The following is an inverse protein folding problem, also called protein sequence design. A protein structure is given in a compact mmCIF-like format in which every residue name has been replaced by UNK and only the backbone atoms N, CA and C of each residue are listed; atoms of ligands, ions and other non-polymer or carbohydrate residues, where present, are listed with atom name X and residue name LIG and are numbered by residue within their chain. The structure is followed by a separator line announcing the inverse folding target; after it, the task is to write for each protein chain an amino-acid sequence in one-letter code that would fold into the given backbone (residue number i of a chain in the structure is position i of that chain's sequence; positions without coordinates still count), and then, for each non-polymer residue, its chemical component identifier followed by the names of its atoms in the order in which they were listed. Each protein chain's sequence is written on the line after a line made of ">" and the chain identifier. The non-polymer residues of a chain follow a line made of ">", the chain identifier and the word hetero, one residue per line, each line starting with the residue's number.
data_IF_919019643953
#
_entry.id   IF_919019643953
#
_cell.length_a   1.000
_cell.length_b   1.000
_cell.length_c   1.000
_cell.angle_alpha   90.00
_cell.angle_beta   90.00
_cell.angle_gamma   90.00
#
_symmetry.space_group_name_H-M   'P 1'
#
loop_
_entity.id
_entity.type
_entity.pdbx_description
1 polymer ?
#
# COMPACT_ATOMS: atom_id res chain seq x y z
N UNK A 1 38.56 -0.64 -11.51
CA UNK A 1 37.64 -0.19 -11.81
C UNK A 1 37.19 0.79 -10.45
N UNK A 2 36.80 1.74 -10.41
CA UNK A 2 36.01 2.58 -9.26
C UNK A 2 34.61 2.20 -9.04
N UNK A 3 35.10 1.86 -8.00
CA UNK A 3 33.60 1.87 -6.87
C UNK A 3 32.59 3.02 -6.81
N UNK A 4 31.50 2.97 -6.87
CA UNK A 4 30.50 4.22 -6.82
C UNK A 4 29.41 4.24 -5.67
N UNK A 5 29.10 4.88 -5.30
CA UNK A 5 28.65 5.28 -3.64
C UNK A 5 27.07 5.79 -4.12
N UNK A 6 26.10 4.80 -4.00
CA UNK A 6 24.66 5.01 -3.80
C UNK A 6 24.44 5.60 -2.61
N UNK A 7 23.68 6.70 -2.23
CA UNK A 7 23.73 7.05 -0.88
C UNK A 7 21.98 7.14 -0.48
N UNK A 8 22.31 6.23 0.94
CA UNK A 8 20.64 6.33 1.20
C UNK A 8 20.43 7.43 2.00
N UNK A 9 19.01 8.02 1.47
CA UNK A 9 18.43 9.15 2.55
C UNK A 9 18.39 8.85 4.08
N UNK A 10 18.43 10.09 4.13
CA UNK A 10 18.04 10.14 5.94
C UNK A 10 16.80 9.18 6.61
N UNK A 11 17.21 8.24 7.54
CA UNK A 11 16.03 7.41 8.11
C UNK A 11 14.73 8.63 8.20
N UNK A 12 14.77 9.59 8.64
CA UNK A 12 13.70 10.41 9.29
C UNK A 12 12.86 10.41 7.91
N UNK A 13 13.22 10.91 6.82
CA UNK A 13 12.67 10.76 5.51
C UNK A 13 12.08 9.58 5.02
N UNK A 14 10.69 9.85 4.53
CA UNK A 14 10.17 8.85 3.50
C UNK A 14 11.23 8.50 2.44
N UNK A 15 11.94 9.03 1.42
CA UNK A 15 12.70 9.02 0.96
C UNK A 15 13.37 7.72 0.81
N UNK A 16 14.02 7.26 1.83
CA UNK A 16 14.69 6.14 2.10
C UNK A 16 13.92 4.79 2.37
N UNK A 17 12.49 5.21 3.06
CA UNK A 17 11.51 4.14 3.09
C UNK A 17 11.17 3.49 1.11
N UNK A 18 11.05 4.62 0.85
CA UNK A 18 10.80 4.57 -1.04
C UNK A 18 12.08 3.96 -1.86
N UNK A 19 13.37 4.23 -1.28
CA UNK A 19 14.62 3.27 -1.93
C UNK A 19 14.95 2.12 -1.14
N UNK A 20 14.46 1.62 -0.05
CA UNK A 20 14.30 0.01 0.00
C UNK A 20 13.11 -0.48 -0.13
N UNK A 21 11.65 0.19 -0.49
CA UNK A 21 10.78 -0.69 -1.45
C UNK A 21 11.40 -0.74 -2.89
N UNK A 22 12.06 0.24 -3.64
CA UNK A 22 12.39 -0.44 -5.22
C UNK A 22 13.63 -1.23 -5.24
N UNK A 23 15.01 -1.58 -4.27
CA UNK A 23 15.30 -1.94 -4.09
C UNK A 23 14.95 -3.90 -3.73
N UNK A 24 14.43 -3.34 -2.51
CA UNK A 24 13.38 -4.82 -1.92
C UNK A 24 12.36 -5.60 -2.92
N UNK A 25 11.57 -4.67 -3.87
CA UNK A 25 10.98 -5.32 -4.74
C UNK A 25 11.66 -6.10 -6.01
N UNK A 26 13.16 -5.97 -6.42
CA UNK A 26 14.00 -6.43 -7.31
C UNK A 26 15.11 -7.22 -6.82
N UNK A 27 15.04 -7.64 -5.56
CA UNK A 27 15.60 -8.27 -5.13
C UNK A 27 16.11 -9.71 -5.53
N UNK A 28 15.10 -10.89 -5.60
CA UNK A 28 15.51 -11.69 -6.37
C UNK A 28 16.14 -11.89 -7.60
N UNK A 29 16.02 -10.78 -8.54
CA UNK A 29 16.28 -10.52 -9.92
C UNK A 29 17.65 -9.94 -10.12
N UNK A 30 18.25 -9.73 -8.51
CA UNK A 30 19.91 -9.03 -8.66
C UNK A 30 20.91 -9.96 -8.40
N UNK A 31 21.90 -10.50 -9.00
CA UNK A 31 23.01 -11.09 -8.34
C UNK A 31 23.69 -10.94 -6.59
N UNK A 32 24.08 -12.07 -6.16
CA UNK A 32 23.98 -11.99 -4.76
C UNK A 32 25.23 -10.59 -3.85
N UNK A 33 26.29 -10.70 -4.67
CA UNK A 33 26.73 -8.94 -4.38
C UNK A 33 26.35 -7.85 -4.65
N UNK A 34 25.46 -7.83 -5.23
CA UNK A 34 24.44 -6.22 -5.01
C UNK A 34 23.70 -6.78 -3.76
N UNK A 35 22.63 -8.11 -3.98
CA UNK A 35 22.48 -8.11 -2.88
C UNK A 35 22.88 -7.69 -1.38
N UNK A 36 24.09 -7.94 -1.43
CA UNK A 36 24.91 -8.29 0.23
C UNK A 36 25.17 -6.65 0.29
N UNK A 37 25.42 -5.93 -0.96
CA UNK A 37 26.09 -4.31 -0.94
C UNK A 37 25.02 -3.91 -0.32
N UNK A 38 23.68 -3.64 -0.82
CA UNK A 38 22.37 -3.46 -0.65
C UNK A 38 22.38 -3.54 0.96
N UNK A 39 22.31 -4.54 1.34
CA UNK A 39 22.34 -5.17 2.78
C UNK A 39 23.07 -4.47 3.92
N UNK A 40 24.67 -3.72 3.20
CA UNK A 40 25.43 -3.61 4.01
C UNK A 40 24.82 -1.97 4.28
N UNK A 41 24.92 -1.39 2.89
CA UNK A 41 24.49 -0.07 2.75
C UNK A 41 23.10 0.49 4.02
N UNK A 42 21.74 -0.78 3.97
CA UNK A 42 21.15 -0.48 4.90
C UNK A 42 21.56 0.07 6.08
N UNK A 43 22.28 -0.47 6.30
CA UNK A 43 23.28 -0.50 7.40
C UNK A 43 24.06 0.89 7.74
N UNK A 44 24.91 0.94 6.85
CA UNK A 44 25.64 1.72 6.74
C UNK A 44 25.36 3.47 6.14
N UNK A 45 24.11 3.43 6.04
CA UNK A 45 23.45 4.56 4.96
C UNK A 45 24.51 4.49 3.42
N UNK A 46 25.01 4.11 3.17
CA UNK A 46 25.83 3.88 1.86
C UNK A 46 25.57 2.52 0.88
N UNK A 47 25.49 2.53 -0.33
CA UNK A 47 25.56 0.93 -1.05
C UNK A 47 26.49 1.65 -2.09
N UNK A 48 28.27 0.65 -1.67
CA UNK A 48 29.32 0.98 -2.27
C UNK A 48 28.91 -0.63 -3.57
N UNK A 49 28.98 0.00 -4.62
CA UNK A 49 28.75 -0.76 -6.28
C UNK A 49 29.91 -0.99 -7.04
N UNK A 50 30.57 -1.52 -8.03
CA UNK A 50 31.09 -1.07 -9.14
C UNK A 50 29.83 -0.13 -10.22
N UNK A 51 30.92 0.07 -11.29
CA UNK A 51 29.92 0.95 -12.40
C UNK A 51 28.84 -0.58 -13.19
N UNK A 52 29.10 -1.38 -13.54
CA UNK A 52 28.53 -2.74 -14.08
C UNK A 52 27.69 -3.16 -12.93
N UNK A 53 27.93 -3.10 -11.89
CA UNK A 53 26.55 -3.66 -11.30
C UNK A 53 25.75 -2.49 -10.93
N UNK A 54 25.78 -1.42 -10.73
CA UNK A 54 24.99 -0.15 -10.99
C UNK A 54 23.99 -0.36 -12.06
N UNK A 55 24.83 -0.66 -13.53
CA UNK A 55 24.13 -1.10 -14.35
C UNK A 55 22.74 -1.89 -14.71
N UNK A 56 23.42 -3.08 -13.77
CA UNK A 56 22.40 -3.83 -13.74
C UNK A 56 21.62 -3.74 -12.54
N UNK A 57 21.84 -3.13 -11.36
CA UNK A 57 20.54 -2.53 -10.36
C UNK A 57 19.63 -1.65 -11.47
N UNK A 58 19.76 -0.16 -11.97
CA UNK A 58 19.18 0.16 -12.67
C UNK A 58 18.04 0.00 -13.68
N UNK A 59 18.92 -1.17 -14.31
CA UNK A 59 18.48 -1.98 -15.58
C UNK A 59 16.68 -2.76 -14.96
N UNK A 60 17.51 -3.66 -13.92
CA UNK A 60 16.59 -4.44 -13.28
C UNK A 60 15.13 -3.86 -12.88
N UNK A 61 15.82 -2.57 -12.45
CA UNK A 61 15.02 -1.61 -11.73
C UNK A 61 13.59 -1.26 -12.60
N UNK A 62 14.51 -0.49 -13.76
CA UNK A 62 13.47 -0.41 -15.12
C UNK A 62 12.49 -1.36 -15.66
N UNK A 63 12.92 -2.08 -15.56
CA UNK A 63 12.56 -3.11 -16.30
C UNK A 63 11.04 -4.17 -15.65
N UNK A 64 11.48 -3.83 -14.32
CA UNK A 64 10.13 -4.18 -13.10
C UNK A 64 9.14 -2.61 -13.17
N UNK A 65 9.98 -1.82 -13.34
CA UNK A 65 8.42 -0.41 -13.48
C UNK A 65 8.24 -0.27 -14.57
N UNK A 66 8.34 -1.22 -16.09
CA UNK A 66 7.37 -1.14 -17.17
C UNK A 66 6.48 -2.21 -16.21
N UNK A 67 6.60 -3.36 -15.57
CA UNK A 67 5.01 -3.76 -15.22
C UNK A 67 4.48 -3.24 -14.48
N UNK A 68 4.79 -2.25 -13.60
CA UNK A 68 4.07 -1.45 -12.63
C UNK A 68 3.54 -0.36 -13.61
N UNK A 69 4.19 0.39 -14.65
CA UNK A 69 3.45 1.48 -15.38
C UNK A 69 2.45 0.67 -16.15
N UNK A 70 2.11 -0.45 -16.43
CA UNK A 70 1.02 -1.42 -17.50
C UNK A 70 -0.08 -1.45 -16.34
N UNK A 71 0.33 -1.50 -14.89
CA UNK A 71 -1.09 -1.61 -14.09
C UNK A 71 -1.83 -0.25 -14.38
N UNK A 72 -3.03 -0.56 -14.10
CA UNK A 72 -4.11 0.78 -13.79
C UNK A 72 -4.19 1.26 -12.51
N UNK A 73 -2.68 1.63 -12.22
CA UNK A 73 -2.96 2.47 -10.45
C UNK A 73 -2.68 3.83 -10.64
N UNK A 74 -2.94 4.41 -9.40
CA UNK A 74 -2.67 5.84 -9.03
C UNK A 74 -1.17 5.50 -9.15
N UNK A 75 -0.71 7.10 -9.55
CA UNK A 75 0.45 7.57 -9.53
C UNK A 75 0.77 8.51 -8.36
N UNK A 76 2.39 8.32 -7.91
CA UNK A 76 2.20 9.90 -6.76
C UNK A 76 1.82 11.28 -7.39
N UNK A 77 1.97 12.13 -6.31
CA UNK A 77 2.19 13.47 -7.44
C UNK A 77 3.48 13.97 -6.88
N UNK A 78 4.31 13.59 -7.90
CA UNK A 78 5.96 13.95 -8.05
C UNK A 78 6.40 15.75 -8.60
N UNK A 79 6.25 16.73 -7.75
CA UNK A 79 6.42 18.02 -7.87
C UNK A 79 8.16 18.28 -7.53
N UNK A 80 8.85 18.36 -8.30
CA UNK A 80 10.14 18.96 -8.55
C UNK A 80 10.91 19.26 -9.91
N UNK A 81 11.38 20.55 -10.03
CA UNK A 81 12.68 20.43 -11.03
C UNK A 81 13.57 19.35 -11.13
N UNK A 82 14.17 19.01 -9.86
CA UNK A 82 15.22 18.24 -9.84
C UNK A 82 15.33 17.03 -10.61
N UNK A 83 13.99 16.40 -10.48
CA UNK A 83 13.20 15.58 -11.40
C UNK A 83 13.60 15.57 -12.25
N UNK A 84 13.20 16.36 -13.28
CA UNK A 84 13.99 16.93 -15.02
C UNK A 84 15.40 16.86 -14.86
N UNK A 85 16.43 17.01 -13.98
CA UNK A 85 17.67 17.12 -13.95
C UNK A 85 18.25 15.37 -14.16
N UNK A 86 17.82 14.46 -13.65
CA UNK A 86 17.55 12.90 -13.69
C UNK A 86 16.93 12.05 -14.88
N UNK A 87 16.11 13.02 -15.81
CA UNK A 87 15.67 12.85 -17.27
C UNK A 87 14.57 12.15 -16.83
N UNK A 88 13.80 12.68 -15.45
CA UNK A 88 12.08 11.92 -15.03
C UNK A 88 11.57 13.70 -15.65
N UNK A 89 10.73 13.83 -16.67
CA UNK A 89 10.17 15.06 -17.39
C UNK A 89 8.56 14.64 -16.37
N UNK A 90 8.15 15.97 -16.34
CA UNK A 90 6.64 15.85 -15.35
C UNK A 90 6.00 17.23 -16.22
N UNK A 91 5.15 16.82 -17.02
CA UNK A 91 4.26 17.95 -17.77
C UNK A 91 2.67 17.99 -16.59
N UNK A 92 2.75 19.75 -16.30
CA UNK A 92 2.30 20.09 -15.12
C UNK A 92 0.37 19.85 -16.46
N UNK A 93 0.51 19.71 -16.97
CA UNK A 93 -0.90 19.44 -18.45
C UNK A 93 -1.54 18.53 -18.64
N UNK A 94 -0.27 17.22 -18.71
CA UNK A 94 -0.24 15.94 -19.11
C UNK A 94 0.09 14.73 -17.70
N UNK A 95 -1.12 14.57 -16.95
CA UNK A 95 -0.89 14.11 -15.79
C UNK A 95 -1.47 12.43 -16.19
N UNK A 96 -1.29 12.27 -17.44
CA UNK A 96 -1.48 10.72 -17.74
C UNK A 96 -0.39 10.10 -17.29
N UNK A 97 -0.85 9.31 -16.14
CA UNK A 97 0.60 8.23 -15.54
C UNK A 97 1.47 8.12 -16.27
N UNK A 98 0.99 7.70 -17.50
CA UNK A 98 1.54 6.45 -18.42
C UNK A 98 2.88 7.26 -18.88
N UNK A 99 3.20 8.88 -19.02
CA UNK A 99 4.45 9.44 -19.61
C UNK A 99 5.75 9.83 -17.93
N UNK A 100 4.89 9.50 -17.58
CA UNK A 100 5.66 9.93 -15.59
C UNK A 100 6.20 8.38 -15.76
N UNK A 101 5.55 7.24 -16.16
CA UNK A 101 6.32 6.33 -15.17
C UNK A 101 7.55 5.76 -17.07
N UNK A 102 6.80 5.66 -18.40
CA UNK A 102 7.51 5.99 -19.38
C UNK A 102 8.76 6.95 -19.36
N UNK A 103 8.99 7.55 -18.35
CA UNK A 103 9.85 8.92 -18.39
C UNK A 103 10.80 8.18 -17.32
N UNK A 104 10.57 7.50 -16.13
CA UNK A 104 11.31 7.16 -15.49
C UNK A 104 12.38 5.56 -15.81
N UNK A 105 11.40 4.91 -16.78
CA UNK A 105 12.25 3.86 -17.37
C UNK A 105 13.41 4.18 -18.22
N UNK A 106 12.88 5.53 -18.99
CA UNK A 106 14.00 6.39 -20.23
C UNK A 106 15.20 6.74 -19.39
N UNK A 107 14.49 7.19 -18.34
CA UNK A 107 16.13 7.88 -17.26
C UNK A 107 17.20 7.29 -16.95
N UNK A 108 16.94 5.56 -17.18
CA UNK A 108 18.36 5.15 -16.58
C UNK A 108 19.57 5.47 -17.38
N UNK A 109 19.27 5.98 -18.38
CA UNK A 109 21.13 6.39 -19.45
C UNK A 109 21.40 7.21 -18.53
N UNK A 110 20.33 8.40 -18.31
CA UNK A 110 20.80 9.73 -17.64
C UNK A 110 21.43 9.49 -16.67
N UNK A 111 20.78 8.65 -15.87
CA UNK A 111 21.56 8.09 -14.26
C UNK A 111 22.51 7.67 -14.38
N UNK A 112 22.79 6.47 -15.36
CA UNK A 112 24.37 5.98 -15.71
C UNK A 112 25.63 7.09 -16.06
N UNK A 113 25.15 8.29 -16.89
CA UNK A 113 26.16 8.57 -17.31
C UNK A 113 26.49 9.80 -16.44
N UNK A 114 25.76 10.12 -14.95
CA UNK A 114 26.00 10.98 -13.73
C UNK A 114 25.57 10.77 -12.43
N UNK A 115 25.85 9.35 -12.18
CA UNK A 115 25.13 8.66 -11.08
C UNK A 115 25.80 8.95 -9.60
N UNK A 116 26.22 10.13 -9.79
CA UNK A 116 27.42 10.43 -8.45
C UNK A 116 26.94 11.67 -8.75
N UNK A 117 26.20 12.62 -9.70
CA UNK A 117 25.89 14.31 -9.46
C UNK A 117 24.75 14.21 -8.60
N UNK A 118 25.26 15.27 -7.61
CA UNK A 118 24.54 15.69 -6.37
C UNK A 118 23.51 17.02 -6.89
N UNK A 119 22.51 16.51 -6.54
CA UNK A 119 20.90 17.54 -6.99
C UNK A 119 20.57 17.47 -5.48
N UNK A 120 19.70 18.81 -5.35
CA UNK A 120 18.82 19.10 -4.25
C UNK A 120 17.83 17.71 -4.20
N UNK A 121 17.37 17.07 -3.37
CA UNK A 121 16.49 16.45 -2.85
C UNK A 121 15.08 17.12 -2.94
N UNK A 122 14.23 16.35 -4.18
CA UNK A 122 13.01 16.42 -4.41
C UNK A 122 11.86 16.56 -3.14
N UNK A 123 11.20 17.56 -3.30
CA UNK A 123 10.24 17.59 -2.36
C UNK A 123 9.08 16.60 -1.59
N UNK A 124 8.86 15.61 -2.35
CA UNK A 124 8.40 14.30 -2.56
C UNK A 124 8.93 13.85 -1.57
N UNK A 125 10.70 13.49 -1.58
CA UNK A 125 11.39 12.64 -0.89
C UNK A 125 12.02 12.98 0.20
N UNK A 126 11.70 14.36 0.88
CA UNK A 126 12.24 14.92 1.76
C UNK A 126 10.86 15.22 2.76
N UNK A 127 9.87 14.11 2.56
CA UNK A 127 8.37 14.11 3.36
C UNK A 127 9.14 13.69 4.64
N UNK A 128 9.38 14.07 6.03
CA UNK A 128 9.83 13.41 7.24
C UNK A 128 8.55 12.69 7.52
N UNK A 129 8.78 11.53 7.81
CA UNK A 129 7.96 10.53 8.58
C UNK A 129 7.68 10.91 10.24
N UNK A 130 8.58 11.12 10.84
CA UNK A 130 7.98 12.06 12.01
C UNK A 130 8.04 13.81 12.07
N UNK A 131 6.96 14.15 12.61
CA UNK A 131 6.34 15.37 12.75
C UNK A 131 7.60 16.20 13.48
N UNK A 132 7.81 15.47 14.63
CA UNK A 132 9.12 16.09 15.14
C UNK A 132 10.32 16.50 14.94
N UNK A 133 10.90 16.28 13.85
CA UNK A 133 12.08 17.13 13.53
C UNK A 133 11.85 18.28 12.46
N UNK A 134 11.81 19.10 13.52
CA UNK A 134 11.68 20.90 13.19
C UNK A 134 13.08 20.59 12.89
N UNK A 135 13.89 20.36 11.14
CA UNK A 135 14.96 20.77 10.54
C UNK A 135 14.56 22.48 10.11
N UNK A 136 15.38 22.96 10.13
CA UNK A 136 15.32 24.25 9.81
C UNK A 136 15.09 24.41 8.19
N UNK A 137 14.15 25.06 7.73
CA UNK A 137 14.07 25.34 6.15
C UNK A 137 15.02 25.26 5.56
N UNK A 138 16.37 26.29 5.74
CA UNK A 138 17.51 26.54 5.57
C UNK A 138 18.36 24.90 5.16
N UNK A 139 18.41 24.63 6.31
CA UNK A 139 19.25 22.95 6.23
C UNK A 139 18.72 22.29 5.41
N UNK A 140 16.91 22.15 5.25
CA UNK A 140 16.52 21.03 4.78
C UNK A 140 16.42 21.94 2.85
N UNK A 141 16.50 22.89 2.58
CA UNK A 141 16.89 23.30 1.05
C UNK A 141 18.28 22.83 0.73
N UNK A 142 19.06 22.90 1.87
CA UNK A 142 20.48 22.42 1.40
C UNK A 142 20.98 21.13 0.96
N UNK A 143 19.80 20.35 1.69
CA UNK A 143 20.28 19.03 1.58
C UNK A 143 20.35 18.14 0.12
N UNK A 144 21.61 17.48 -0.01
CA UNK A 144 21.35 17.08 -1.96
C UNK A 144 22.31 15.57 -1.92
N UNK A 145 21.63 14.35 -2.32
CA UNK A 145 21.94 13.46 -3.07
C UNK A 145 22.29 13.05 -4.01
N UNK A 146 23.17 12.51 -4.44
CA UNK A 146 23.11 11.77 -5.40
C UNK A 146 21.84 11.05 -6.54
N UNK A 147 22.28 11.30 -8.33
CA UNK A 147 21.21 10.97 -9.31
C UNK A 147 20.91 9.60 -8.76
N UNK A 148 21.46 8.81 -8.25
CA UNK A 148 21.14 7.33 -8.42
C UNK A 148 19.97 7.05 -6.91
N UNK A 149 20.55 7.63 -6.44
CA UNK A 149 19.66 7.99 -4.61
C UNK A 149 18.10 8.20 -5.59
N UNK A 150 18.18 9.15 -5.77
CA UNK A 150 17.04 9.83 -6.12
C UNK A 150 16.31 9.47 -7.00
N UNK A 151 16.95 8.80 -7.99
CA UNK A 151 16.04 8.10 -9.41
C UNK A 151 15.50 6.49 -8.57
N UNK A 152 16.22 5.82 -7.35
CA UNK A 152 16.00 4.24 -6.98
C UNK A 152 14.59 5.10 -5.97
N UNK A 153 14.83 6.30 -5.33
CA UNK A 153 14.00 7.20 -4.14
C UNK A 153 12.37 7.18 -5.25
N UNK A 154 12.84 7.66 -6.24
CA UNK A 154 11.56 8.06 -7.10
C UNK A 154 11.25 7.04 -7.71
N UNK A 155 11.40 5.93 -8.16
CA UNK A 155 11.13 4.23 -8.16
C UNK A 155 10.27 3.64 -7.31
N UNK A 156 10.77 3.98 -6.24
CA UNK A 156 10.29 3.73 -4.77
C UNK A 156 8.70 3.99 -4.33
N UNK A 157 9.03 5.77 -4.61
CA UNK A 157 7.64 6.18 -4.22
C UNK A 157 6.64 6.04 -5.26
N UNK A 158 6.92 5.52 -6.68
CA UNK A 158 5.85 4.98 -7.63
C UNK A 158 5.11 3.63 -7.27
N UNK A 159 6.37 2.56 -6.87
CA UNK A 159 6.19 1.25 -6.40
C UNK A 159 5.27 1.38 -4.91
N UNK A 160 5.19 2.36 -3.87
CA UNK A 160 4.68 1.99 -3.07
C UNK A 160 3.42 2.76 -2.71
N UNK A 161 2.81 3.69 -4.16
CA UNK A 161 1.56 4.45 -3.67
C UNK A 161 0.28 3.33 -4.05
N UNK A 162 -0.35 3.06 -3.27
CA UNK A 162 -1.44 2.60 -2.56
C UNK A 162 -2.63 3.27 -3.36
N UNK A 163 -2.88 4.16 -3.04
CA UNK A 163 -3.95 5.20 -2.92
C UNK A 163 -4.32 6.45 -3.34
N UNK A 164 -4.79 7.51 -4.06
CA UNK A 164 -5.08 9.09 -4.06
C UNK A 164 -6.37 9.41 -3.26
N UNK A 165 -6.72 9.57 -2.13
CA UNK A 165 -7.75 9.82 -1.78
C UNK A 165 -8.59 11.30 -1.68
N UNK A 166 -9.76 12.04 -2.26
CA UNK A 166 -10.24 13.14 -1.94
C UNK A 166 -10.49 12.79 -0.47
N UNK A 167 -10.30 13.82 0.62
CA UNK A 167 -10.63 14.12 2.12
C UNK A 167 -10.96 15.39 2.26
N UNK A 168 -12.49 15.83 1.69
CA UNK A 168 -13.54 17.11 1.88
C UNK A 168 -12.46 18.12 0.99
N UNK A 169 -12.42 19.17 0.97
CA UNK A 169 -11.53 20.00 -0.25
C UNK A 169 -10.24 19.40 -0.55
N UNK A 170 -9.30 18.48 0.07
CA UNK A 170 -7.91 18.18 -0.05
C UNK A 170 -7.84 16.53 -0.28
N UNK A 171 -6.87 16.46 -1.31
CA UNK A 171 -6.55 15.27 -1.46
C UNK A 171 -5.16 14.86 0.01
N UNK A 172 -5.44 13.43 -0.34
CA UNK A 172 -4.13 12.93 0.47
C UNK A 172 -3.47 11.81 -0.30
N UNK A 173 -2.11 11.23 -0.24
CA UNK A 173 -1.84 10.40 -0.99
C UNK A 173 -1.51 9.36 0.32
N UNK A 174 -1.66 7.79 -0.06
CA UNK A 174 -1.63 7.03 0.68
C UNK A 174 -0.47 6.03 -0.07
N UNK A 175 0.48 6.13 1.04
CA UNK A 175 1.59 4.57 0.55
C UNK A 175 1.45 3.08 1.46
N UNK A 176 2.04 2.22 0.64
CA UNK A 176 3.01 0.90 1.88
C UNK A 176 4.32 1.00 1.54
N UNK A 177 4.89 1.25 2.42
CA UNK A 177 6.33 1.18 2.75
C UNK A 177 6.64 0.34 3.84
N UNK A 178 7.49 0.20 2.92
CA UNK A 178 8.69 -0.53 3.63
C UNK A 178 9.12 -0.04 5.07
N UNK A 179 9.37 -0.41 6.28
CA UNK A 179 10.00 -0.01 7.74
C UNK A 179 11.10 0.69 7.57
N UNK A 180 11.75 0.39 6.37
CA UNK A 180 13.55 0.64 6.23
C UNK A 180 14.24 -0.28 6.20
N UNK A 181 13.78 -1.82 7.46
CA UNK A 181 14.67 -2.54 8.04
C UNK A 181 15.42 -3.58 7.04
N UNK A 182 16.17 -4.54 6.99
CA UNK A 182 17.16 -5.64 6.47
C UNK A 182 15.46 -6.21 6.32
N UNK A 183 14.71 -6.17 7.33
CA UNK A 183 13.65 -7.16 7.13
C UNK A 183 12.66 -7.40 6.78
N UNK A 184 11.89 -5.71 6.19
CA UNK A 184 10.87 -5.35 5.77
C UNK A 184 11.80 -5.40 3.77
N UNK A 185 13.03 -5.08 3.51
CA UNK A 185 13.76 -5.52 2.26
C UNK A 185 13.88 -6.87 2.20
N UNK A 186 14.36 -7.73 3.06
CA UNK A 186 13.81 -9.35 2.45
C UNK A 186 12.23 -10.08 2.23
N UNK A 187 11.02 -9.01 2.90
CA UNK A 187 10.00 -9.66 2.56
C UNK A 187 9.39 -8.79 1.60
N UNK A 188 9.84 -7.44 0.90
CA UNK A 188 9.32 -6.55 -0.21
C UNK A 188 9.16 -7.34 -1.65
N UNK A 189 9.55 -8.10 -2.53
CA UNK A 189 9.16 -9.12 -3.19
C UNK A 189 7.56 -9.99 -2.65
N UNK A 190 7.81 -10.22 -1.49
CA UNK A 190 6.12 -10.56 -1.30
C UNK A 190 5.25 -9.65 -1.21
N UNK A 191 5.25 -8.67 -0.66
CA UNK A 191 4.32 -7.87 -0.21
C UNK A 191 3.82 -7.26 -1.57
N UNK A 192 5.09 -6.34 -2.30
CA UNK A 192 4.93 -5.49 -3.26
C UNK A 192 4.50 -6.93 -4.80
N UNK A 193 5.48 -8.04 -4.60
CA UNK A 193 4.37 -8.91 -5.81
C UNK A 193 2.90 -9.38 -5.29
N UNK A 194 2.47 -9.08 -4.21
CA UNK A 194 0.93 -9.07 -3.92
C UNK A 194 0.16 -8.11 -4.59
N UNK A 195 1.06 -6.83 -3.89
CA UNK A 195 0.48 -5.87 -4.67
C UNK A 195 0.25 -5.82 -6.47
N UNK A 196 1.34 -5.53 -6.90
CA UNK A 196 1.28 -6.18 -8.79
C UNK A 196 0.78 -7.45 -9.00
N UNK A 197 0.08 -8.43 -8.28
CA UNK A 197 -0.05 -9.91 -8.71
C UNK A 197 -0.99 -9.51 -9.89
N UNK A 198 -1.87 -8.56 -10.04
CA UNK A 198 -3.06 -8.34 -11.09
C UNK A 198 -3.23 -6.78 -11.86
N UNK A 199 -3.19 -6.79 -13.07
CA UNK A 199 -3.55 -4.83 -13.53
C UNK A 199 -5.24 -4.29 -13.44
N UNK A 200 -5.85 -5.41 -13.07
CA UNK A 200 -7.47 -4.84 -12.91
C UNK A 200 -8.04 -4.90 -11.47
N UNK A 201 -7.27 -6.14 -10.42
CA UNK A 201 -7.64 -6.27 -9.50
C UNK A 201 -6.52 -5.33 -8.80
N UNK A 202 -7.12 -4.24 -7.87
CA UNK A 202 -5.92 -3.45 -7.09
C UNK A 202 -6.20 -2.81 -5.98
N UNK A 203 -5.52 -2.63 -4.60
CA UNK A 203 -6.18 -2.28 -3.54
C UNK A 203 -6.76 -1.00 -3.75
N UNK A 204 -6.27 -0.40 -4.03
CA UNK A 204 -7.11 1.21 -3.70
C UNK A 204 -8.82 1.06 -4.50
N UNK A 205 -9.49 0.16 -5.50
CA UNK A 205 -10.11 -0.67 -5.65
C UNK A 205 -11.17 -0.41 -4.38
N UNK A 206 -10.61 -1.46 -3.45
CA UNK A 206 -10.71 -2.21 -2.32
C UNK A 206 -11.23 -0.74 -0.90
N UNK A 207 -10.15 -0.15 -1.29
CA UNK A 207 -10.00 1.26 -0.30
C UNK A 207 -11.58 2.03 -0.79
N UNK A 208 -11.45 2.53 -2.01
CA UNK A 208 -12.62 3.24 -2.34
C UNK A 208 -14.05 2.45 -2.79
N UNK A 209 -14.20 1.23 -2.44
CA UNK A 209 -15.25 0.38 -2.03
C UNK A 209 -15.83 0.59 -0.83
N UNK A 210 -14.90 0.52 0.52
CA UNK A 210 -15.09 0.72 1.55
C UNK A 210 -15.59 1.84 2.29
N UNK A 211 -14.83 2.72 1.53
CA UNK A 211 -14.41 4.57 2.43
C UNK A 211 -16.23 4.97 1.54
N UNK A 212 -15.98 4.52 0.28
CA UNK A 212 -17.11 5.33 -0.38
C UNK A 212 -18.58 4.81 -0.20
N UNK A 213 -18.20 3.78 0.60
CA UNK A 213 -20.25 2.96 0.52
C UNK A 213 -20.15 3.18 2.41
N UNK A 214 -19.07 2.98 3.11
CA UNK A 214 -19.31 3.03 4.47
C UNK A 214 -18.93 4.60 5.17
N UNK A 215 -19.69 5.06 5.87
CA UNK A 215 -19.71 6.54 6.06
C UNK A 215 -18.98 6.48 7.28
N UNK A 216 -19.51 5.59 8.36
CA UNK A 216 -18.78 5.66 9.78
C UNK A 216 -17.75 4.68 9.80
N UNK A 217 -16.95 4.22 9.11
CA UNK A 217 -15.77 3.99 9.36
C UNK A 217 -14.68 4.55 8.64
N UNK A 218 -13.28 4.32 10.39
CA UNK A 218 -12.22 5.35 10.38
C UNK A 218 -11.23 5.04 8.82
N UNK A 219 -11.03 5.87 8.42
CA UNK A 219 -9.82 5.65 6.98
C UNK A 219 -8.69 4.67 7.31
N UNK A 220 -8.21 4.40 8.72
CA UNK A 220 -7.12 3.91 9.31
C UNK A 220 -7.71 2.59 9.09
N UNK A 221 -8.85 2.12 9.84
CA UNK A 221 -9.49 0.92 9.81
C UNK A 221 -10.43 0.45 8.53
N UNK A 222 -10.64 1.00 7.46
CA UNK A 222 -11.15 0.61 6.19
C UNK A 222 -9.49 0.54 4.97
N UNK A 223 -8.38 1.08 5.72
CA UNK A 223 -7.38 0.93 5.06
C UNK A 223 -6.67 -0.69 5.43
N UNK A 224 -6.82 -0.97 6.79
CA UNK A 224 -6.35 -2.49 7.36
C UNK A 224 -7.12 -3.18 6.89
N UNK A 225 -8.35 -3.29 6.85
CA UNK A 225 -9.59 -4.05 5.92
C UNK A 225 -9.44 -4.68 4.85
N UNK A 226 -8.82 -3.31 4.12
CA UNK A 226 -9.13 -3.23 2.61
C UNK A 226 -7.69 -3.76 1.98
N UNK A 227 -6.25 -3.86 2.89
CA UNK A 227 -5.25 -4.80 3.02
C UNK A 227 -5.30 -5.71 2.93
N UNK A 228 -6.15 -6.28 3.98
CA UNK A 228 -6.58 -7.83 4.19
C UNK A 228 -7.25 -8.13 3.30
N UNK A 229 -8.54 -8.00 3.19
CA UNK A 229 -9.28 -8.52 2.07
C UNK A 229 -8.73 -8.21 0.54
N UNK A 230 -7.56 -7.54 -0.07
CA UNK A 230 -7.11 -7.29 -1.36
C UNK A 230 -5.93 -8.92 -1.16
N UNK A 231 -5.36 -9.03 -0.12
CA UNK A 231 -4.59 -10.23 0.61
C UNK A 231 -4.98 -11.47 0.24
N UNK A 232 -5.96 -11.64 1.36
CA UNK A 232 -6.85 -12.53 0.75
C UNK A 232 -7.16 -13.28 -0.69
N UNK A 233 -8.09 -12.25 -1.36
CA UNK A 233 -8.56 -12.40 -2.84
C UNK A 233 -7.33 -12.76 -3.70
N UNK A 234 -6.50 -11.56 -3.87
CA UNK A 234 -5.17 -12.38 -4.82
C UNK A 234 -4.73 -12.99 -4.39
N UNK A 235 -4.03 -13.33 -3.19
CA UNK A 235 -3.60 -15.04 -2.70
C UNK A 235 -4.53 -16.25 -3.35
N UNK A 236 -5.70 -15.92 -2.82
CA UNK A 236 -6.59 -16.91 -3.25
C UNK A 236 -7.23 -17.32 -4.74
N UNK A 237 -7.96 -16.30 -4.84
CA UNK A 237 -8.55 -16.25 -6.37
C UNK A 237 -7.30 -15.98 -7.79
N UNK A 238 -6.51 -14.77 -7.25
CA UNK A 238 -5.99 -14.54 -8.74
C UNK A 238 -4.34 -15.27 -8.80
N UNK A 239 -3.62 -15.55 -7.92
CA UNK A 239 -2.24 -16.22 -7.72
C UNK A 239 -2.55 -17.38 -7.71
N UNK A 240 -3.77 -17.97 -7.19
CA UNK A 240 -4.45 -19.44 -6.66
C UNK A 240 -3.22 -19.90 -5.45
N UNK A 241 -2.98 -19.39 -4.78
CA UNK A 241 -1.66 -19.94 -3.54
C UNK A 241 -2.64 -20.83 -3.17
N UNK A 242 -2.17 -21.81 -2.56
CA UNK A 242 -2.58 -22.66 -1.44
C UNK A 242 -3.27 -22.26 -0.22
N UNK A 243 -1.78 -21.84 0.41
CA UNK A 243 -1.48 -21.13 1.16
C UNK A 243 -1.63 -19.43 1.47
N UNK A 244 -1.65 -19.24 2.74
CA UNK A 244 -1.18 -17.40 2.93
C UNK A 244 -0.24 -17.21 4.21
N UNK A 245 0.31 -18.59 4.42
CA UNK A 245 1.03 -18.96 5.05
C UNK A 245 2.32 -18.03 4.98
N UNK A 246 2.76 -18.13 3.50
CA UNK A 246 3.81 -17.36 3.26
C UNK A 246 3.93 -15.83 3.52
N UNK A 247 3.03 -14.97 3.65
CA UNK A 247 2.42 -13.86 3.66
C UNK A 247 2.51 -13.48 5.43
N UNK A 248 2.25 -14.23 5.99
CA UNK A 248 2.45 -13.85 7.76
C UNK A 248 3.78 -13.38 8.15
N UNK A 249 3.85 -12.52 9.21
CA UNK A 249 5.12 -11.71 9.57
C UNK A 249 5.75 -10.59 8.27
N UNK A 250 5.33 -10.88 7.04
CA UNK A 250 5.74 -9.77 5.94
C UNK A 250 4.89 -8.33 5.96
N UNK A 251 3.97 -8.21 6.07
CA UNK A 251 3.32 -7.05 6.34
C UNK A 251 3.73 -6.28 7.67
N UNK A 252 4.39 -6.64 8.65
CA UNK A 252 4.20 -6.26 10.16
C UNK A 252 5.95 -5.50 9.88
N UNK A 253 6.80 -5.69 9.00
CA UNK A 253 7.82 -4.78 8.49
C UNK A 253 6.99 -3.89 7.82
N UNK A 254 5.91 -3.29 7.47
CA UNK A 254 5.48 -2.25 6.68
C UNK A 254 4.56 -1.51 7.11
N UNK A 255 5.03 -0.05 6.84
CA UNK A 255 3.59 0.90 7.42
C UNK A 255 2.88 1.36 6.45
N UNK A 256 1.57 2.14 6.82
CA UNK A 256 0.74 2.78 6.08
C UNK A 256 1.07 4.13 6.32
N UNK A 257 1.48 5.39 5.44
CA UNK A 257 1.66 6.80 5.33
C UNK A 257 0.38 7.21 4.76
N UNK A 258 -0.15 8.62 5.13
CA UNK A 258 -0.69 9.21 4.10
C UNK A 258 0.17 10.50 4.58
N UNK A 259 0.16 11.08 3.21
CA UNK A 259 1.41 12.30 2.79
C UNK A 259 -0.02 13.32 2.43
N UNK A 260 -0.01 14.74 3.05
CA UNK A 260 -0.70 15.92 1.80
C UNK A 260 0.00 16.28 0.83
N UNK A 261 0.08 15.80 -0.55
CA UNK A 261 0.79 16.87 -1.33
C UNK A 261 0.59 18.35 -1.52
N UNK A 262 0.81 19.21 -0.44
CA UNK A 262 0.66 20.88 -0.36
C UNK A 262 1.69 21.77 -0.49
N UNK A 263 1.89 22.92 -0.68
CA UNK A 263 3.17 23.40 -0.70
C UNK A 263 4.44 23.11 -0.12
N UNK A 264 3.96 22.12 0.93
CA UNK A 264 4.99 21.96 1.76
C UNK A 264 4.26 20.70 1.92
N UNK A 265 4.99 18.89 1.17
CA UNK A 265 4.30 17.85 1.89
C UNK A 265 5.24 17.22 3.08
N UNK A 266 3.62 16.85 3.50
CA UNK A 266 3.62 16.43 5.35
C UNK A 266 3.17 15.17 5.29
N UNK A 267 3.36 14.45 6.12
CA UNK A 267 2.83 13.18 6.34
C UNK A 267 2.30 13.44 7.71
N UNK A 268 0.95 13.54 7.34
CA UNK A 268 -0.54 13.42 7.91
C UNK A 268 -0.63 12.20 9.08
N UNK A 269 -0.39 11.44 8.56
CA UNK A 269 -0.31 10.10 10.49
C UNK A 269 0.66 9.11 9.10
N UNK A 270 1.15 8.33 10.03
CA UNK A 270 1.43 7.18 10.30
C UNK A 270 0.97 6.18 11.36
N UNK A 271 1.00 4.30 10.35
CA UNK A 271 0.42 3.46 11.33
C UNK A 271 1.49 2.12 10.51
N UNK A 272 1.38 1.21 11.64
CA UNK A 272 2.07 -0.08 11.03
C UNK A 272 0.85 -0.68 10.62
N UNK A 273 1.09 -1.82 9.72
CA UNK A 273 0.02 -2.58 8.62
C UNK A 273 -0.27 -3.44 9.84
N UNK A 274 0.53 -4.46 10.47
CA UNK A 274 0.03 -5.77 11.43
C UNK A 274 -1.31 -6.39 11.01
N UNK A 275 -1.23 -6.96 10.27
CA UNK A 275 -2.47 -7.86 9.38
C UNK A 275 -2.33 -8.93 9.86
N UNK A 276 -0.85 -9.59 9.97
CA UNK A 276 -0.74 -11.16 9.69
C UNK A 276 -1.60 -11.77 11.12
N UNK A 277 -1.68 -11.74 12.32
CA UNK A 277 -2.26 -12.00 13.45
C UNK A 277 -3.68 -12.06 12.99
N UNK A 278 -4.00 -10.95 12.41
CA UNK A 278 -5.52 -11.27 12.26
C UNK A 278 -6.16 -12.28 10.93
N UNK A 279 -5.52 -12.39 9.75
CA UNK A 279 -5.16 -13.36 8.93
C UNK A 279 -5.16 -14.49 9.66
N UNK A 280 -3.97 -14.81 10.38
CA UNK A 280 -3.87 -16.15 11.08
C UNK A 280 -5.18 -16.61 11.89
N UNK A 281 -6.01 -15.62 12.60
CA UNK A 281 -6.47 -16.04 13.47
C UNK A 281 -8.22 -16.61 12.46
N UNK A 282 -8.53 -15.42 11.64
CA UNK A 282 -9.68 -16.04 10.48
C UNK A 282 -8.91 -17.44 9.49
N UNK A 283 -7.92 -17.35 9.33
CA UNK A 283 -7.44 -19.23 8.85
C UNK A 283 -7.82 -19.99 9.84
N UNK A 284 -7.34 -19.90 10.93
CA UNK A 284 -7.32 -20.63 11.58
C UNK A 284 -8.86 -21.33 12.42
N UNK A 285 -9.66 -20.75 12.53
CA UNK A 285 -11.15 -20.71 12.59
C UNK A 285 -11.87 -21.03 11.37
N UNK A 286 -11.16 -21.58 9.98
CA UNK A 286 -11.89 -21.37 9.03
C UNK A 286 -13.35 -20.42 8.65
N UNK A 287 -12.86 -18.81 8.90
CA UNK A 287 -13.45 -17.74 8.70
C UNK A 287 -12.83 -17.14 7.60
N UNK A 288 -11.60 -16.94 7.36
CA UNK A 288 -10.91 -16.11 6.41
C UNK A 288 -11.55 -15.75 4.92
N UNK A 289 -12.45 -16.04 4.34
CA UNK A 289 -13.74 -16.29 3.81
C UNK A 289 -14.78 -14.86 4.20
N UNK A 290 -14.64 -14.52 4.98
CA UNK A 290 -15.61 -13.33 5.62
C UNK A 290 -15.33 -12.68 5.26
N UNK A 291 -13.95 -12.27 4.94
CA UNK A 291 -13.50 -10.97 3.99
C UNK A 291 -14.02 -10.52 3.18
N UNK A 292 -14.22 -11.75 2.02
CA UNK A 292 -14.75 -11.35 0.88
C UNK A 292 -16.20 -11.11 0.59
N UNK A 293 -17.06 -11.69 1.98
CA UNK A 293 -18.33 -11.47 2.11
C UNK A 293 -18.91 -10.17 2.61
N UNK A 294 -17.80 -9.64 3.20
CA UNK A 294 -18.13 -8.22 4.00
C UNK A 294 -17.57 -7.12 3.00
N UNK A 295 -16.72 -7.25 1.82
CA UNK A 295 -16.34 -6.88 0.72
C UNK A 295 -17.77 -6.71 -0.30
N UNK A 296 -18.29 -7.71 -1.07
CA UNK A 296 -19.49 -7.63 -1.97
C UNK A 296 -20.97 -6.79 -0.62
N UNK A 297 -20.87 -7.26 0.51
CA UNK A 297 -21.82 -6.58 1.49
C UNK A 297 -22.13 -5.53 1.27
N UNK A 298 -20.57 -4.80 1.30
CA UNK A 298 -20.80 -3.49 1.25
C UNK A 298 -20.88 -2.90 -0.08
N UNK A 299 -20.40 -3.63 -1.32
CA UNK A 299 -21.01 -3.26 -2.29
C UNK A 299 -22.03 -3.37 -2.70
N UNK A 300 -23.23 -3.48 -2.21
CA UNK A 300 -25.03 -3.38 -2.13
C UNK A 300 -25.21 -2.42 -1.04
N UNK A 301 -24.55 -1.62 -0.34
CA UNK A 301 -25.06 -0.36 0.17
C UNK A 301 -26.03 0.23 -0.55
N UNK A 302 -25.31 0.73 -1.52
CA UNK A 302 -26.08 1.94 -2.48
C UNK A 302 -27.47 0.96 -3.36
N UNK A 303 -27.42 -0.19 -3.56
CA UNK A 303 -28.53 -0.55 -4.02
C UNK A 303 -29.32 -0.88 -3.25
N UNK A 304 -29.44 -1.10 -1.81
CA UNK A 304 -30.36 -1.14 -0.76
C UNK A 304 -31.07 -0.39 0.29
N UNK A 305 -29.98 0.70 0.06
CA UNK A 305 -29.61 2.36 1.70
C UNK A 305 -31.52 2.50 1.14
N UNK A 306 -32.38 2.47 0.27
CA UNK A 306 -33.38 3.10 0.25
C UNK A 306 -34.64 2.06 0.67
N UNK A 307 -34.47 0.58 0.75
CA UNK A 307 -34.85 0.08 1.24
C UNK A 307 -34.79 -0.57 2.78
N UNK A 308 -33.51 -0.41 3.01
CA UNK A 308 -33.18 -1.02 4.45
C UNK A 308 -32.19 0.56 5.03
N UNK A 309 -33.02 1.34 6.05
CA UNK A 309 -32.43 2.71 6.34
C UNK A 309 -31.82 2.11 7.74
N UNK A 310 -30.12 2.49 7.29
CA UNK A 310 -29.13 2.29 8.04
C UNK A 310 -28.00 0.86 8.01
N UNK A 311 -28.39 0.78 6.95
CA UNK A 311 -27.48 -0.26 6.43
C UNK A 311 -26.33 -0.32 6.64
N UNK A 312 -26.12 0.97 6.13
CA UNK A 312 -24.09 0.95 6.13
C UNK A 312 -24.05 1.07 7.34
N UNK A 313 -24.90 1.91 8.36
CA UNK A 313 -24.21 2.09 9.67
C UNK A 313 -24.16 0.34 10.22
N UNK A 314 -25.28 -0.40 9.77
CA UNK A 314 -25.60 -1.60 10.85
C UNK A 314 -23.73 -2.80 9.77
N UNK A 315 -23.71 -2.58 8.19
CA UNK A 315 -22.49 -3.19 8.66
C UNK A 315 -21.27 -2.05 9.06
N UNK A 316 -21.08 -1.23 8.87
CA UNK A 316 -19.87 -0.57 9.80
C UNK A 316 -19.91 -0.87 11.33
N UNK A 317 -20.90 -1.01 11.92
CA UNK A 317 -20.95 -1.60 13.51
C UNK A 317 -20.43 -3.12 13.31
N UNK A 318 -20.38 -3.52 12.44
CA UNK A 318 -20.48 -4.97 12.51
C UNK A 318 -18.86 -5.09 12.04
N UNK A 319 -18.83 -4.76 11.30
CA UNK A 319 -16.55 -4.66 11.11
C UNK A 319 -16.14 -3.97 12.30
N UNK A 320 -16.61 -3.26 12.39
CA UNK A 320 -15.58 -2.81 13.78
C UNK A 320 -15.77 -3.68 15.04
N UNK A 321 -16.86 -4.44 15.12
CA UNK A 321 -17.00 -5.51 15.93
C UNK A 321 -16.35 -6.54 16.00
N UNK A 322 -16.64 -7.15 14.73
CA UNK A 322 -15.43 -8.16 13.99
C UNK A 322 -13.70 -7.64 14.09
N UNK A 323 -13.30 -6.48 13.78
CA UNK A 323 -12.04 -6.01 13.87
C UNK A 323 -11.89 -5.80 15.59
N UNK A 324 -12.61 -5.13 16.29
CA UNK A 324 -12.20 -5.58 17.87
C UNK A 324 -12.33 -6.84 18.44
N UNK A 325 -13.04 -7.72 18.28
CA UNK A 325 -12.87 -9.43 18.22
C UNK A 325 -11.53 -9.70 18.11
N UNK A 326 -11.60 -9.87 16.83
CA UNK A 326 -9.56 -9.79 16.47
C UNK A 326 -8.53 -9.17 17.58
N UNK A 327 -8.48 -7.87 17.79
CA UNK A 327 -7.66 -7.23 18.77
C UNK A 327 -7.80 -7.78 19.92
N UNK A 328 -9.15 -8.40 20.26
CA UNK A 328 -9.17 -8.46 21.84
C UNK A 328 -9.40 -9.66 22.69
N UNK A 329 -10.31 -10.53 21.68
CA UNK A 329 -10.76 -11.95 21.70
C UNK A 329 -12.08 -12.32 22.29
N UNK A 330 -12.44 -10.68 22.07
CA UNK A 330 -13.87 -10.70 23.10
C UNK A 330 -15.53 -11.09 22.07
N UNK A 331 -15.67 -12.36 22.66
CA UNK A 331 -16.87 -13.39 22.36
C UNK A 331 -18.32 -12.57 22.01
N UNK A 332 -18.60 -11.24 22.97
CA UNK A 332 -19.74 -9.95 22.80
C UNK A 332 -19.87 -9.40 21.66
N UNK A 333 -18.88 -9.21 21.17
CA UNK A 333 -18.23 -8.29 20.25
C UNK A 333 -19.00 -9.01 18.95
N UNK A 334 -18.76 -10.48 18.43
CA UNK A 334 -19.33 -11.32 17.56
C UNK A 334 -20.89 -11.76 17.51
N UNK A 335 -21.09 -11.96 18.92
CA UNK A 335 -22.47 -11.56 19.30
C UNK A 335 -23.42 -10.42 19.14
N UNK A 336 -22.92 -9.25 19.33
CA UNK A 336 -23.22 -8.00 18.62
C UNK A 336 -23.69 -8.02 17.15
N UNK A 337 -22.44 -8.42 16.36
CA UNK A 337 -22.37 -8.49 15.30
C UNK A 337 -23.41 -9.45 14.63
N UNK A 338 -23.03 -10.41 14.83
CA UNK A 338 -24.40 -11.66 14.62
C UNK A 338 -25.58 -10.71 14.37
N UNK A 339 -25.94 -10.42 15.95
CA UNK A 339 -27.35 -9.87 16.26
C UNK A 339 -27.75 -9.08 14.87
N UNK A 340 -27.16 -7.38 14.64
CA UNK A 340 -27.35 -6.38 13.76
C UNK A 340 -27.53 -7.09 12.53
N UNK A 341 -26.76 -8.22 12.08
CA UNK A 341 -27.11 -9.15 10.38
C UNK A 341 -28.22 -9.85 10.73
N UNK A 342 -29.01 -10.61 11.61
CA UNK A 342 -29.97 -10.90 11.40
C UNK A 342 -31.12 -10.02 11.50
N UNK A 343 -30.79 -9.38 12.29
CA UNK A 343 -32.06 -8.28 11.84
C UNK A 343 -32.14 -7.18 10.66
N UNK A 344 -31.11 -7.31 10.14
CA UNK A 344 -30.95 -7.20 8.90
C UNK A 344 -31.75 -8.40 7.33
N UNK A 345 -31.15 -9.52 7.82
CA UNK A 345 -31.76 -10.20 6.79
C UNK A 345 -33.23 -10.91 7.14
N UNK A 346 -33.88 -10.67 8.52
CA UNK A 346 -35.45 -10.32 8.66
C UNK A 346 -36.03 -9.07 8.04
N UNK A 347 -35.28 -7.74 8.11
CA UNK A 347 -35.61 -6.69 7.52
C UNK A 347 -35.93 -6.75 5.79
N UNK A 348 -34.79 -7.43 4.81
CA UNK A 348 -34.91 -7.65 3.88
C UNK A 348 -35.46 -9.06 3.37
N UNK A 349 -36.09 -10.00 4.20
CA UNK A 349 -37.16 -11.20 3.64
C UNK A 349 -38.33 -10.62 4.12
N UNK A 350 -38.65 -9.75 5.19
CA UNK A 350 -40.12 -9.01 5.42
C UNK A 350 -40.38 -8.19 4.33
N UNK A 351 -39.17 -7.56 3.71
CA UNK A 351 -39.77 -6.54 2.46
C UNK A 351 -39.94 -7.04 0.83
N UNK A 352 -39.70 -8.16 0.88
CA UNK A 352 -39.83 -9.64 0.04
C UNK A 352 -38.58 -8.96 -0.83
N UNK A 353 -37.21 -8.61 -0.53
CA UNK A 353 -36.21 -7.84 -1.65
C UNK A 353 -34.83 -9.30 -1.92
N UNK A 354 -34.85 -10.12 -0.74
CA UNK A 354 -34.53 -11.07 -0.60
C UNK A 354 -34.50 -12.11 -1.68
N UNK A 355 -36.08 -12.05 -2.26
CA UNK A 355 -37.13 -12.62 -3.54
C UNK A 355 -36.29 -11.99 -4.89
N UNK A 356 -36.08 -10.71 -4.71
CA UNK A 356 -35.48 -9.92 -5.88
C UNK A 356 -34.12 -9.78 -6.01
N UNK A 357 -33.67 -10.01 -4.99
CA UNK A 357 -31.89 -9.77 -5.04
C UNK A 357 -31.20 -11.11 -3.96
N UNK A 358 -31.88 -12.45 -4.79
CA UNK A 358 -31.19 -13.40 -3.77
C UNK A 358 -29.88 -14.01 -3.17
N UNK A 359 -28.83 -12.94 -4.04
CA UNK A 359 -27.27 -12.98 -3.82
C UNK A 359 -27.34 -11.95 -2.51
N UNK A 360 -27.76 -10.63 -2.19
CA UNK A 360 -27.70 -10.52 -1.12
C UNK A 360 -27.67 -10.98 0.03
N UNK A 361 -28.76 -11.89 0.41
CA UNK A 361 -29.22 -12.54 1.67
C UNK A 361 -28.46 -13.89 1.76
N UNK A 362 -27.61 -14.54 0.60
CA UNK A 362 -26.97 -15.67 0.44
C UNK A 362 -25.64 -15.31 1.46
N UNK A 363 -25.10 -14.26 0.88
CA UNK A 363 -23.69 -13.10 1.12
C UNK A 363 -24.09 -13.49 2.75
N UNK A 364 -25.01 -12.48 3.00
CA UNK A 364 -25.26 -12.11 4.59
C UNK A 364 -25.64 -13.59 5.52
N UNK A 365 -26.20 -14.28 4.84
CA UNK A 365 -26.52 -15.85 5.52
C UNK A 365 -25.19 -16.49 5.74
N UNK A 366 -24.16 -16.42 4.31
CA UNK A 366 -22.83 -16.62 4.55
C UNK A 366 -22.03 -15.99 5.89
N UNK A 367 -22.10 -14.68 5.95
CA UNK A 367 -21.15 -13.80 6.97
C UNK A 367 -21.90 -14.14 8.41
N UNK A 368 -23.12 -14.54 8.50
CA UNK A 368 -23.35 -15.14 9.83
C UNK A 368 -22.92 -16.82 10.10
N UNK A 369 -22.65 -17.30 9.17
CA UNK A 369 -22.29 -18.76 9.57
C UNK A 369 -20.65 -18.45 9.71
N UNK A 370 -19.95 -17.32 9.55
CA UNK A 370 -18.89 -17.13 9.86
C UNK A 370 -18.52 -16.57 11.46
N UNK A 371 -19.34 -15.37 11.23
CA UNK A 371 -19.32 -15.35 12.80
C UNK A 371 -19.33 -16.07 13.82
N UNK A 372 -20.70 -17.09 13.69
CA UNK A 372 -20.65 -18.88 13.91
C UNK A 372 -19.33 -19.13 14.58
N UNK A 373 -19.41 -19.25 13.63
CA UNK A 373 -17.44 -19.98 13.86
C UNK A 373 -16.42 -19.32 14.34
N UNK A 374 -16.24 -17.86 14.35
CA UNK A 374 -15.53 -17.24 15.44
C UNK A 374 -15.46 -17.30 16.44
N UNK A 375 -16.83 -17.60 16.99
CA UNK A 375 -17.79 -17.88 18.63
C UNK A 375 -16.95 -18.85 19.06
N UNK A 376 -17.00 -20.08 18.08
CA UNK A 376 -16.62 -21.43 19.18
C UNK A 376 -15.10 -21.24 18.79
#
# INVERSE_FOLDING_TARGET
>A
MSNLVIELLDERTIGRNFQVAALGLIRNSLPPNIVDAIKNGLVDGKIVIGSNDLKVLLETLAQYMKDVCESKRVLPKLVDEALSSIGIQISSKDYSNRNLCNSLVNAVETVLNNPQSKLGIPQSLRTYVFGKYRTSLKEVKSETSNVASLYIATAGAIISMIDRLRVEETYIELYLVPDGSIASFNEAVKVYGLIYASRDVTLDKFIGNIRNNLKNVSLETSLILATMAFTYHVATQVKKLQSLNQYYGSFETYRLISIRPEMRMQVAWERPLTISGHLMTLQKRNAINMLDNFIKLIGYVRQVQNDVNAYDDTISKCLHEVYGYMETGSLDLLTSCAGRITRIVDTLNSKNICGKNKYICTDLESLLRYLMRLSY
#
